data_IF_518390519283
#
_entry.id   IF_518390519283
#
_cell.length_a   1.000
_cell.length_b   1.000
_cell.length_c   1.000
_cell.angle_alpha   90.00
_cell.angle_beta   90.00
_cell.angle_gamma   90.00
#
_symmetry.space_group_name_H-M   'P 1'
#
loop_
_entity.id
_entity.type
_entity.pdbx_description
1 polymer ?
#
# COMPACT_ATOMS: atom_id res chain seq x y z
N UNK A 1 -1.33 0.36 1.43
CA UNK A 1 -2.56 0.35 1.55
C UNK A 1 -3.34 0.53 0.65
N UNK A 2 -3.08 1.53 -0.65
CA UNK A 2 -3.87 1.88 -1.56
C UNK A 2 -3.19 0.81 -3.00
N UNK A 3 -2.67 0.20 -3.15
CA UNK A 3 -1.95 -0.48 -4.12
C UNK A 3 -3.10 -1.72 -3.88
N UNK A 4 -3.24 -2.35 -2.64
CA UNK A 4 -3.68 -3.58 -2.04
C UNK A 4 -5.38 -3.25 -2.50
N UNK A 5 -5.93 -1.94 -2.33
CA UNK A 5 -7.25 -1.88 -2.36
C UNK A 5 -7.10 -1.94 -3.83
N UNK A 6 -6.42 -1.24 -5.02
CA UNK A 6 -6.65 -0.97 -6.44
C UNK A 6 -6.45 -1.82 -6.50
N UNK A 7 -5.72 -3.02 -6.63
CA UNK A 7 -5.80 -4.24 -6.77
C UNK A 7 -6.80 -5.47 -6.83
N UNK A 8 -7.16 -5.24 -5.38
CA UNK A 8 -8.76 -5.87 -4.65
C UNK A 8 -9.96 -5.52 -5.76
N UNK A 9 -9.86 -4.41 -6.00
CA UNK A 9 -10.99 -3.94 -6.51
C UNK A 9 -11.17 -3.95 -8.37
N UNK A 10 -9.81 -3.99 -8.88
CA UNK A 10 -9.81 -4.50 -10.40
C UNK A 10 -10.01 -6.05 -10.58
N UNK A 11 -9.41 -6.87 -9.56
CA UNK A 11 -9.41 -8.52 -9.96
C UNK A 11 -10.04 -9.10 -8.67
N UNK A 12 -10.16 -8.67 -7.45
CA UNK A 12 -11.04 -9.59 -6.20
C UNK A 12 -12.23 -8.81 -5.94
N UNK A 13 -13.08 -8.22 -6.74
CA UNK A 13 -14.17 -6.91 -6.24
C UNK A 13 -14.90 -7.65 -5.01
N UNK A 14 -15.01 -9.08 -4.91
CA UNK A 14 -15.35 -9.41 -3.80
C UNK A 14 -15.01 -10.41 -3.07
N UNK A 15 -13.88 -9.53 -2.70
CA UNK A 15 -13.09 -9.97 -1.51
C UNK A 15 -13.20 -9.68 0.03
N UNK A 16 -13.95 -9.96 0.78
CA UNK A 16 -13.45 -9.61 2.09
C UNK A 16 -12.48 -8.98 2.87
N UNK A 17 -11.35 -8.58 1.85
CA UNK A 17 -10.26 -7.87 2.61
C UNK A 17 -10.44 -6.23 2.41
N UNK A 18 -11.62 -5.94 0.89
CA UNK A 18 -12.29 -4.88 0.80
C UNK A 18 -12.96 -4.52 1.55
N UNK A 19 -13.79 -5.10 2.74
CA UNK A 19 -14.98 -4.57 3.91
C UNK A 19 -13.36 -4.65 5.04
N UNK A 20 -12.68 -5.14 4.71
CA UNK A 20 -11.52 -5.17 6.21
C UNK A 20 -10.82 -3.67 5.77
N UNK A 21 -10.49 -3.17 5.02
CA UNK A 21 -10.01 -1.90 4.81
C UNK A 21 -10.79 -0.95 5.10
N UNK A 22 -11.67 -1.05 4.80
CA UNK A 22 -13.36 -0.18 5.39
C UNK A 22 -13.19 -0.03 6.75
N UNK A 23 -13.19 -1.20 7.70
CA UNK A 23 -12.84 -1.74 9.14
C UNK A 23 -11.88 -0.26 9.75
N UNK A 24 -11.08 -0.31 8.82
CA UNK A 24 -9.73 0.09 9.43
C UNK A 24 -9.96 1.35 8.85
N UNK A 25 -10.19 1.76 7.75
CA UNK A 25 -10.44 3.58 8.00
C UNK A 25 -11.32 3.88 8.66
N UNK A 26 -12.83 3.10 9.30
CA UNK A 26 -13.60 3.25 10.53
C UNK A 26 -12.50 3.28 11.76
N UNK A 27 -11.69 2.93 11.93
CA UNK A 27 -11.16 2.32 13.63
C UNK A 27 -9.98 3.83 13.20
N UNK A 28 -9.37 4.47 12.29
CA UNK A 28 -8.35 5.01 12.16
C UNK A 28 -8.89 6.64 12.14
N UNK A 29 -10.16 6.63 11.36
CA UNK A 29 -10.54 8.00 11.16
C UNK A 29 -11.50 8.62 12.30
N UNK A 30 -11.96 7.32 13.19
CA UNK A 30 -13.20 7.21 14.24
C UNK A 30 -14.68 7.54 13.86
N UNK A 31 -14.89 7.45 12.00
CA UNK A 31 -15.94 7.74 11.13
C UNK A 31 -16.58 6.27 10.74
N UNK A 32 -18.00 6.26 11.59
CA UNK A 32 -17.98 4.69 10.99
C UNK A 32 -18.88 4.57 9.45
N UNK A 33 -18.60 5.58 8.72
CA UNK A 33 -19.08 5.40 7.41
C UNK A 33 -17.61 5.34 6.54
N UNK A 34 -16.19 5.73 7.08
CA UNK A 34 -15.08 5.69 6.41
C UNK A 34 -15.36 4.37 5.29
N UNK A 35 -14.88 4.60 4.29
CA UNK A 35 -14.61 3.72 3.13
C UNK A 35 -12.46 3.47 3.25
N UNK A 36 -12.13 2.46 2.53
CA UNK A 36 -10.72 1.95 2.30
C UNK A 36 -9.91 3.37 1.94
N UNK A 37 -10.18 4.54 0.90
CA UNK A 37 -10.12 5.34 0.09
C UNK A 37 -9.88 6.35 2.01
N UNK A 38 -10.98 6.84 2.56
CA UNK A 38 -10.66 7.67 3.86
C UNK A 38 -9.04 7.32 4.56
N UNK A 39 -9.38 5.77 4.31
CA UNK A 39 -8.10 5.48 5.27
C UNK A 39 -6.83 5.64 4.93
N UNK A 40 -7.11 5.64 3.58
CA UNK A 40 -5.41 5.78 2.60
C UNK A 40 -5.19 7.02 2.88
N UNK A 41 -6.27 8.36 2.70
CA UNK A 41 -5.77 9.16 2.82
C UNK A 41 -5.11 9.82 4.04
N UNK A 42 -5.94 9.44 5.36
CA UNK A 42 -5.66 9.37 7.03
C UNK A 42 -4.31 8.51 7.19
N UNK A 43 -3.55 8.01 6.35
CA UNK A 43 -2.36 7.18 6.92
C UNK A 43 -1.37 7.67 6.14
N UNK A 44 -1.28 8.62 5.02
CA UNK A 44 -0.39 9.74 3.97
C UNK A 44 -1.02 10.93 4.84
N UNK A 45 -1.49 11.43 5.51
CA UNK A 45 -1.75 12.91 6.40
C UNK A 45 -1.08 12.63 7.84
N UNK A 46 -0.73 11.53 8.15
CA UNK A 46 -0.42 10.97 9.68
C UNK A 46 1.06 10.52 9.57
N UNK A 47 1.50 10.40 8.02
CA UNK A 47 3.21 10.07 7.61
C UNK A 47 3.51 11.30 7.74
N UNK A 48 2.75 12.59 6.63
CA UNK A 48 3.39 13.56 6.73
C UNK A 48 3.33 14.62 7.79
N UNK A 49 2.60 14.69 9.16
CA UNK A 49 2.49 15.23 10.37
C UNK A 49 3.88 14.60 10.96
N UNK A 50 4.08 13.19 10.47
CA UNK A 50 5.42 12.82 11.66
C UNK A 50 6.66 13.47 10.50
N UNK A 51 6.54 13.79 9.70
CA UNK A 51 7.71 14.10 8.69
C UNK A 51 8.79 13.06 8.06
N UNK A 52 7.87 11.45 7.80
CA UNK A 52 8.34 10.32 7.48
C UNK A 52 9.10 10.53 6.06
N UNK A 53 10.59 10.90 5.80
CA UNK A 53 11.29 10.77 5.03
C UNK A 53 11.29 9.57 3.82
N UNK A 54 11.10 10.22 2.67
CA UNK A 54 10.92 9.29 1.36
C UNK A 54 12.16 8.51 1.00
N UNK A 55 11.94 7.28 0.43
CA UNK A 55 13.04 6.15 0.05
C UNK A 55 14.24 7.06 -0.20
N UNK A 56 14.25 8.02 -1.28
CA UNK A 56 15.42 8.42 -1.88
C UNK A 56 16.00 9.29 -0.83
N UNK A 57 15.77 9.84 0.40
CA UNK A 57 16.66 9.95 1.78
C UNK A 57 17.76 9.12 1.75
N UNK A 58 17.48 7.60 1.76
CA UNK A 58 18.07 6.48 2.07
C UNK A 58 18.89 5.61 1.04
N UNK A 59 19.46 7.06 -0.58
CA UNK A 59 20.14 6.64 -1.49
C UNK A 59 18.95 5.68 -2.51
N UNK A 60 17.90 5.29 -2.10
CA UNK A 60 17.20 4.31 -3.27
C UNK A 60 17.02 5.21 -4.02
N UNK A 61 17.79 5.19 -5.51
CA UNK A 61 17.16 5.11 -6.58
C UNK A 61 16.20 4.14 -7.87
N UNK A 62 16.00 5.26 -8.93
CA UNK A 62 15.28 4.21 -9.92
C UNK A 62 15.66 3.15 -10.54
N UNK A 63 17.12 2.96 -10.42
CA UNK A 63 17.95 1.97 -11.20
C UNK A 63 18.06 0.56 -10.04
N UNK A 64 17.60 0.97 -8.69
CA UNK A 64 17.90 -0.28 -7.99
C UNK A 64 16.73 -0.85 -7.76
N UNK A 65 15.70 -0.63 -8.67
CA UNK A 65 14.34 -0.87 -8.51
C UNK A 65 14.14 -2.12 -8.66
N UNK A 66 14.19 -2.72 -9.85
CA UNK A 66 14.18 -4.10 -10.32
C UNK A 66 14.88 -4.82 -9.63
N UNK A 67 15.96 -4.65 -8.61
CA UNK A 67 16.47 -5.80 -7.91
C UNK A 67 15.63 -5.60 -6.41
N UNK A 68 14.69 -4.69 -6.15
CA UNK A 68 14.20 -4.81 -5.08
C UNK A 68 12.85 -5.15 -4.89
N UNK A 69 12.30 -5.06 -6.16
CA UNK A 69 10.72 -6.08 -6.99
C UNK A 69 11.09 -7.45 -7.03
N UNK A 70 12.19 -7.67 -7.69
CA UNK A 70 12.83 -9.12 -7.77
C UNK A 70 12.74 -9.67 -6.44
N UNK A 71 13.52 -8.80 -5.18
CA UNK A 71 13.65 -9.45 -3.51
C UNK A 71 12.04 -9.63 -2.75
N UNK A 72 11.50 -8.28 -3.03
CA UNK A 72 10.20 -7.97 -2.74
C UNK A 72 9.12 -9.64 -3.17
N UNK A 73 8.96 -9.87 -4.34
CA UNK A 73 8.63 -10.95 -4.65
C UNK A 73 8.77 -12.37 -4.11
N UNK A 74 9.75 -12.88 -3.85
CA UNK A 74 10.47 -13.64 -3.37
C UNK A 74 10.31 -13.83 -1.54
N UNK A 75 9.68 -12.72 -1.31
CA UNK A 75 9.20 -12.67 0.46
C UNK A 75 8.55 -13.21 0.98
N UNK A 76 8.52 -14.04 2.30
CA UNK A 76 7.29 -14.71 2.72
C UNK A 76 6.08 -13.86 3.07
N UNK A 77 6.55 -12.56 3.64
CA UNK A 77 5.48 -11.55 3.93
C UNK A 77 4.22 -11.35 2.51
N UNK A 78 4.90 -11.13 1.46
CA UNK A 78 4.19 -11.12 0.46
C UNK A 78 2.75 -12.30 -0.10
N UNK A 79 3.12 -13.25 0.58
CA UNK A 79 2.33 -14.50 0.47
C UNK A 79 1.10 -14.10 0.95
N UNK A 80 1.49 -13.10 2.44
CA UNK A 80 0.13 -12.99 3.31
C UNK A 80 -0.54 -11.84 3.14
N UNK A 81 -0.03 -11.15 1.64
CA UNK A 81 -0.91 -9.86 1.26
C UNK A 81 -2.50 -10.48 1.20
N UNK A 82 -3.71 -9.65 1.42
CA UNK A 82 -4.51 -10.39 0.82
C UNK A 82 -4.64 -10.27 -0.41
N UNK A 83 -4.35 -9.65 -1.62
CA UNK A 83 -3.78 -9.69 -2.83
C UNK A 83 -2.47 -9.77 -3.32
N UNK A 84 -2.28 -10.92 -4.04
CA UNK A 84 -0.78 -11.08 -4.92
C UNK A 84 -0.75 -10.00 -5.72
N UNK A 85 0.41 -9.15 -5.78
CA UNK A 85 1.05 -7.72 -6.01
C UNK A 85 1.55 -8.10 -7.80
N UNK A 86 1.62 -7.46 -8.94
CA UNK A 86 2.41 -7.66 -9.88
C UNK A 86 3.80 -6.76 -10.07
N UNK A 87 4.95 -7.20 -10.57
CA UNK A 87 5.73 -6.61 -10.71
C UNK A 87 6.10 -5.04 -10.61
N UNK A 88 5.04 -4.42 -11.80
CA UNK A 88 4.65 -3.21 -11.79
C UNK A 88 3.85 -2.45 -10.70
N UNK A 89 2.71 -3.38 -10.09
CA UNK A 89 2.57 -2.57 -8.84
C UNK A 89 3.12 -2.13 -7.80
N UNK A 90 4.38 -3.39 -7.41
CA UNK A 90 5.55 -3.19 -6.17
C UNK A 90 6.56 -2.20 -6.69
N UNK A 91 6.53 -1.81 -8.03
CA UNK A 91 7.45 -0.90 -9.02
C UNK A 91 6.39 0.63 -8.35
N UNK A 92 5.02 0.63 -8.83
CA UNK A 92 4.40 2.29 -8.79
C UNK A 92 4.45 2.10 -7.19
N UNK A 93 4.35 1.56 -6.47
CA UNK A 93 4.72 1.89 -4.90
C UNK A 93 5.50 2.08 -4.46
N UNK A 94 6.37 2.03 -4.84
CA UNK A 94 8.36 2.59 -5.33
C UNK A 94 8.71 3.58 -5.30
N UNK A 95 7.98 3.91 -6.76
CA UNK A 95 7.70 5.24 -7.46
C UNK A 95 7.19 6.45 -6.30
N UNK A 96 6.18 6.08 -5.72
CA UNK A 96 4.93 7.05 -4.68
C UNK A 96 6.02 6.93 -3.31
N UNK A 97 7.12 5.90 -2.98
CA UNK A 97 7.13 6.09 -1.92
C UNK A 97 9.03 6.77 -1.76
N UNK A 98 9.32 7.60 -3.47
CA UNK A 98 10.86 7.29 -3.26
C UNK A 98 10.60 9.20 -3.46
#
# INVERSE_FOLDING_TARGET
MEANVRALQLRASNSPALARYDEVAQSLTGNATAAAADGVGWVRDVCAAMAVSPLSRFSLTKADFPAVVAQAQQASSMKGNPVPLTDQEVTDILEQAT
#
